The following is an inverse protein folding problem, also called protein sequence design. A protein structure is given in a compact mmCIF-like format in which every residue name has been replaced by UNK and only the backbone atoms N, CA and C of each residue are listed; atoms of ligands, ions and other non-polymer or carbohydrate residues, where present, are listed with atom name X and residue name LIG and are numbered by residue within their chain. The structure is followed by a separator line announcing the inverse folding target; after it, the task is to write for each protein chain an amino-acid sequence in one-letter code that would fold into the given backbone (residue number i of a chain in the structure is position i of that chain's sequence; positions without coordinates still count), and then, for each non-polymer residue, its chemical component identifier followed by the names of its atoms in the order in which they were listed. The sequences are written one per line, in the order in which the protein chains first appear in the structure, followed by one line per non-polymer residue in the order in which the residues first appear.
data_IF_326560369718
#
_entry.id   IF_326560369718
#
_cell.length_a   1.000
_cell.length_b   1.000
_cell.length_c   1.000
_cell.angle_alpha   90.00
_cell.angle_beta   90.00
_cell.angle_gamma   90.00
#
_symmetry.space_group_name_H-M   'P 1'
#
loop_
_entity.id
_entity.type
_entity.pdbx_description
1 polymer ?
#
# COMPACT_ATOMS: atom_id res chain seq x y z
N UNK A 1 21.94 7.18 -15.40
CA UNK A 1 21.25 5.85 -15.22
C UNK A 1 20.03 5.85 -14.23
N UNK A 2 18.95 6.57 -14.43
CA UNK A 2 18.31 6.89 -12.94
C UNK A 2 17.47 5.80 -12.70
N UNK A 3 17.93 4.80 -11.89
CA UNK A 3 17.00 4.10 -11.31
C UNK A 3 15.83 4.41 -10.17
N UNK A 4 14.57 4.63 -10.71
CA UNK A 4 13.78 4.83 -10.62
C UNK A 4 13.16 3.77 -9.24
N UNK A 5 13.23 3.97 -7.90
CA UNK A 5 12.91 3.22 -6.79
C UNK A 5 11.70 3.64 -6.27
N UNK A 6 10.63 3.10 -6.83
CA UNK A 6 9.52 2.50 -6.24
C UNK A 6 9.44 2.99 -4.49
N UNK A 7 9.28 3.33 -3.75
CA UNK A 7 7.46 4.16 -3.79
C UNK A 7 7.81 5.65 -4.34
N UNK A 8 9.13 6.26 -4.04
CA UNK A 8 8.94 8.23 -3.93
C UNK A 8 10.30 8.00 -4.76
N UNK A 9 11.32 7.78 -5.42
CA UNK A 9 12.02 8.03 -6.20
C UNK A 9 13.38 8.18 -5.07
N UNK A 10 13.04 8.39 -4.01
CA UNK A 10 14.35 8.79 -2.90
C UNK A 10 14.44 7.19 -1.88
N UNK A 11 13.90 6.59 -2.07
CA UNK A 11 13.35 5.42 -1.19
C UNK A 11 13.32 3.85 -1.65
N UNK A 12 14.24 2.55 -1.13
CA UNK A 12 13.97 1.43 -2.22
C UNK A 12 12.20 1.53 -1.04
N UNK A 13 11.77 0.35 -1.84
CA UNK A 13 10.15 -0.11 -1.07
C UNK A 13 9.52 -0.40 -2.28
N UNK A 14 7.97 -0.93 -1.92
CA UNK A 14 7.04 -1.41 -2.94
C UNK A 14 5.76 -1.04 -2.50
N UNK A 15 5.01 -0.79 -3.57
CA UNK A 15 3.51 -0.53 -3.52
C UNK A 15 2.88 -0.96 -2.21
N UNK A 16 3.53 -2.16 -2.03
CA UNK A 16 2.49 -2.63 -0.40
C UNK A 16 3.21 -1.89 0.63
N UNK A 17 4.16 -1.40 0.58
CA UNK A 17 5.35 -0.74 1.62
C UNK A 17 4.32 0.76 2.00
N UNK A 18 3.78 1.14 0.96
CA UNK A 18 3.21 3.02 1.06
C UNK A 18 1.74 2.65 0.96
N UNK A 19 0.82 1.19 1.23
CA UNK A 19 -0.27 1.02 1.31
C UNK A 19 -0.35 0.61 2.37
N UNK A 20 0.64 -0.11 3.27
CA UNK A 20 0.65 -0.03 4.71
C UNK A 20 0.98 0.92 5.65
N UNK A 21 1.75 1.70 5.38
CA UNK A 21 2.20 3.23 5.71
C UNK A 21 0.45 4.13 5.71
N UNK A 22 -0.17 3.59 4.90
CA UNK A 22 -1.43 4.54 4.81
C UNK A 22 -2.62 3.88 5.09
N UNK A 23 -2.16 2.59 5.61
CA UNK A 23 -3.42 1.84 6.68
C UNK A 23 -2.69 2.22 8.59
N UNK A 24 -1.58 1.92 8.31
CA UNK A 24 -1.20 2.72 9.56
C UNK A 24 -1.99 4.39 10.34
N UNK A 25 -1.96 4.91 8.66
CA UNK A 25 -3.03 6.24 9.37
C UNK A 25 -4.46 5.99 9.81
N UNK A 26 -4.74 5.44 8.90
CA UNK A 26 -6.18 5.21 8.19
C UNK A 26 -7.34 4.32 8.93
N UNK A 27 -6.33 3.04 8.65
CA UNK A 27 -7.19 1.63 9.42
C UNK A 27 -5.93 0.92 10.96
N UNK A 28 -5.34 1.66 11.55
CA UNK A 28 -4.52 1.27 12.48
C UNK A 28 -5.12 0.20 13.05
N UNK A 29 -6.05 0.07 13.66
CA UNK A 29 -6.68 -0.98 14.21
C UNK A 29 -6.99 -2.48 13.19
N UNK A 30 -7.25 -1.88 11.81
CA UNK A 30 -7.14 -3.13 10.70
C UNK A 30 -5.93 -3.87 10.77
N UNK A 31 -4.92 -2.98 10.95
CA UNK A 31 -3.64 -2.97 10.29
C UNK A 31 -3.16 -4.17 11.71
N UNK A 32 -3.44 -3.56 13.02
CA UNK A 32 -2.91 -4.28 14.07
C UNK A 32 -3.55 -5.76 14.19
N UNK A 33 -5.22 -6.07 13.71
CA UNK A 33 -5.75 -7.36 13.53
C UNK A 33 -4.93 -8.05 12.60
N UNK A 34 -4.37 -7.60 11.22
CA UNK A 34 -4.20 -7.96 10.37
C UNK A 34 -2.90 -8.71 10.92
N UNK A 35 -1.66 -8.38 11.39
CA UNK A 35 -0.23 -8.65 11.88
C UNK A 35 -0.54 -9.63 13.21
N UNK A 36 -1.68 -9.51 13.89
CA UNK A 36 -2.16 -11.04 14.44
C UNK A 36 -2.43 -12.36 13.70
N UNK A 37 -3.13 -12.00 12.75
CA UNK A 37 -3.43 -13.15 12.23
C UNK A 37 -2.52 -13.69 11.16
N UNK A 38 -1.57 -12.99 10.19
CA UNK A 38 -0.58 -13.21 9.75
C UNK A 38 0.37 -14.15 10.34
N UNK A 39 0.65 -13.64 11.73
CA UNK A 39 1.50 -14.64 12.95
C UNK A 39 0.72 -15.92 12.99
N UNK A 40 -0.67 -15.77 13.17
CA UNK A 40 -1.34 -17.64 13.63
C UNK A 40 -1.24 -18.28 12.17
N UNK A 41 -1.18 -17.93 11.02
CA UNK A 41 -0.98 -18.65 9.70
C UNK A 41 0.44 -19.66 9.89
N UNK A 42 -0.23 -20.86 9.60
CA UNK A 42 1.11 -22.10 9.80
C UNK A 42 1.97 -21.90 8.87
N UNK A 43 3.14 -22.42 9.01
CA UNK A 43 4.31 -21.74 8.36
C UNK A 43 4.23 -22.91 7.00
N UNK A 44 3.57 -23.94 6.75
CA UNK A 44 3.31 -24.73 6.01
C UNK A 44 2.86 -24.00 4.62
N UNK A 45 1.75 -22.83 5.13
CA UNK A 45 1.30 -22.30 3.77
C UNK A 45 1.81 -21.18 3.68
N UNK A 46 2.77 -20.91 4.32
CA UNK A 46 4.12 -19.57 4.05
C UNK A 46 5.20 -19.92 2.90
N UNK A 47 5.11 -21.19 3.40
CA UNK A 47 6.96 -21.84 2.50
C UNK A 47 6.95 -21.49 1.21
N UNK A 48 5.94 -20.70 -0.27
CA UNK A 48 6.32 -20.60 -1.15
C UNK A 48 6.03 -18.68 -0.74
N UNK A 49 6.08 -18.06 0.11
CA UNK A 49 6.60 -16.70 0.31
C UNK A 49 7.47 -15.96 -0.12
N UNK A 50 7.59 -15.06 -0.88
CA UNK A 50 8.80 -14.26 -1.03
C UNK A 50 8.57 -12.70 -0.98
N UNK A 51 9.51 -12.23 -0.82
CA UNK A 51 10.12 -10.59 -0.80
C UNK A 51 8.70 -9.47 -0.09
N UNK A 52 7.90 -9.54 -1.03
CA UNK A 52 6.43 -8.94 0.12
C UNK A 52 5.55 -9.49 0.07
N UNK A 53 5.45 -10.78 0.41
CA UNK A 53 3.98 -11.82 -0.17
C UNK A 53 3.15 -11.94 1.35
N UNK A 54 3.87 -11.01 2.52
CA UNK A 54 3.43 -11.02 3.63
C UNK A 54 2.37 -9.87 3.43
N UNK A 55 3.24 -8.61 2.89
CA UNK A 55 2.87 -7.30 2.36
C UNK A 55 1.34 -7.42 2.00
N UNK A 56 1.58 -8.26 1.14
CA UNK A 56 0.28 -8.55 0.04
C UNK A 56 -0.76 -9.40 0.88
N UNK A 57 -0.47 -9.98 1.94
CA UNK A 57 -1.16 -10.45 2.47
C UNK A 57 -2.35 -9.81 3.61
N UNK A 58 -1.25 -9.07 4.04
CA UNK A 58 -1.79 -8.04 5.44
C UNK A 58 -2.88 -7.02 4.51
N UNK A 59 -2.86 -6.33 3.00
CA UNK A 59 -3.37 -6.14 2.20
C UNK A 59 -5.04 -6.28 1.84
N UNK A 60 -4.08 -7.68 1.13
CA UNK A 60 -5.77 -8.75 0.98
C UNK A 60 -6.31 -8.83 2.20
N UNK A 61 -6.29 -8.44 3.52
CA UNK A 61 -7.30 -8.81 4.61
C UNK A 61 -7.28 -7.89 5.07
N UNK A 62 -7.02 -6.50 5.13
CA UNK A 62 -7.45 -5.55 5.23
C UNK A 62 -8.79 -5.38 4.21
N UNK A 63 -8.55 -5.01 2.80
CA UNK A 63 -9.30 -4.68 1.65
C UNK A 63 -10.21 -6.09 1.87
N UNK A 64 -10.42 -7.17 1.89
CA UNK A 64 -10.99 -7.69 2.09
C UNK A 64 -12.57 -7.50 3.30
N UNK A 65 -12.02 -7.29 4.58
CA UNK A 65 -12.77 -6.66 5.69
C UNK A 65 -13.64 -5.04 5.18
N UNK A 66 -12.79 -4.41 4.54
CA UNK A 66 -12.87 -3.12 3.95
C UNK A 66 -14.15 -2.97 3.14
N UNK A 67 -13.59 -3.91 1.97
CA UNK A 67 -15.03 -4.49 0.77
C UNK A 67 -15.00 -5.94 0.29
N UNK A 68 -15.93 -6.99 1.18
CA UNK A 68 -15.68 -8.34 0.53
C UNK A 68 -16.15 -8.46 -0.40
N UNK A 69 -15.07 -9.46 -1.22
CA UNK A 69 -15.23 -10.03 -2.34
C UNK A 69 -14.69 -9.31 -3.27
N UNK A 70 -14.35 -7.61 -3.11
CA UNK A 70 -13.61 -7.79 -4.06
C UNK A 70 -12.16 -7.41 -4.31
N UNK A 71 -12.19 -6.88 -5.90
CA UNK A 71 -10.44 -6.98 -5.59
C UNK A 71 -9.44 -5.64 -4.92
N UNK A 72 -8.41 -5.64 -4.31
CA UNK A 72 -7.70 -5.09 -3.88
C UNK A 72 -7.75 -3.62 -4.51
N UNK A 73 -7.38 -3.38 -6.03
CA UNK A 73 -7.99 -2.06 -6.53
C UNK A 73 -9.31 -1.15 -6.14
N UNK A 74 -10.38 -2.21 -6.42
CA UNK A 74 -11.58 -1.54 -6.15
C UNK A 74 -11.61 -0.94 -4.38
N UNK A 75 -11.08 -1.80 -3.60
CA UNK A 75 -10.88 -0.83 -2.21
C UNK A 75 -9.80 0.13 -2.01
N UNK A 76 -8.77 0.31 -2.60
CA UNK A 76 -7.70 1.14 -3.31
C UNK A 76 -8.45 2.16 -3.57
N UNK A 77 -9.43 2.31 -4.36
CA UNK A 77 -10.07 3.41 -4.71
C UNK A 77 -11.38 4.02 -4.56
N UNK A 78 -11.69 2.82 -3.97
CA UNK A 78 -13.10 3.23 -3.23
C UNK A 78 -13.27 3.87 -1.52
N UNK A 79 -11.95 3.20 -0.93
CA UNK A 79 -11.71 3.48 0.51
C UNK A 79 -10.50 4.55 0.87
N UNK A 80 -10.45 5.27 1.90
CA UNK A 80 -9.32 6.22 2.22
C UNK A 80 -8.03 5.76 2.39
N UNK A 81 -7.56 4.86 1.43
CA UNK A 81 -6.35 4.25 1.61
C UNK A 81 -5.02 5.53 0.89
N UNK A 82 -5.92 5.98 -0.21
CA UNK A 82 -4.92 7.22 -1.07
C UNK A 82 -5.78 8.28 -0.45
N UNK A 83 -5.94 9.20 0.67
CA UNK A 83 -6.38 10.36 1.28
C UNK A 83 -6.20 11.28 1.26
N UNK A 84 -6.78 12.76 1.47
CA UNK A 84 -6.13 13.78 1.91
C UNK A 84 -4.90 13.87 3.31
N UNK A 85 -5.51 12.91 4.07
CA UNK A 85 -4.97 12.83 4.98
C UNK A 85 -3.47 11.82 5.18
N UNK A 86 -3.77 10.89 4.36
CA UNK A 86 -2.49 10.15 4.09
C UNK A 86 -1.73 10.98 3.03
N UNK A 87 -1.53 11.54 2.18
CA UNK A 87 -1.28 12.35 1.31
C UNK A 87 -0.28 13.55 2.43
N UNK A 88 -0.93 13.87 2.92
CA UNK A 88 -0.24 15.47 4.10
C UNK A 88 0.85 14.48 5.14
N UNK A 89 0.58 13.17 5.56
CA UNK A 89 1.29 13.07 6.47
C UNK A 89 2.13 12.38 5.77
N UNK A 90 2.16 11.51 4.61
CA UNK A 90 3.45 10.29 4.26
C UNK A 90 4.12 11.15 3.24
N UNK A 91 5.56 11.73 3.54
CA UNK A 91 6.16 12.36 2.07
C UNK A 91 6.31 11.43 1.40
N UNK A 92 6.56 10.51 1.30
CA UNK A 92 6.31 9.53 0.33
C UNK A 92 5.43 9.34 -1.16
N UNK A 93 4.50 9.35 -0.50
CA UNK A 93 2.97 9.11 -1.21
C UNK A 93 2.43 10.45 -1.51
N UNK A 94 3.20 11.52 -1.15
CA UNK A 94 3.07 13.22 -1.36
C UNK A 94 4.34 12.83 -2.17
N UNK A 95 5.28 12.62 -2.70
CA UNK A 95 6.53 12.65 -3.55
C UNK A 95 5.90 11.91 -5.00
N UNK A 96 5.18 11.09 -4.67
CA UNK A 96 4.68 10.02 -5.86
C UNK A 96 3.45 10.73 -6.29
N UNK A 97 2.27 11.04 -5.77
CA UNK A 97 1.56 12.14 -5.94
C UNK A 97 2.24 13.04 -7.01
N UNK A 98 3.13 13.96 -6.88
CA UNK A 98 3.41 14.91 -7.46
C UNK A 98 4.20 14.48 -8.66
N UNK A 99 4.65 13.80 -8.45
CA UNK A 99 5.65 12.66 -10.08
C UNK A 99 4.44 12.28 -10.85
N UNK A 100 3.75 11.74 -10.42
CA UNK A 100 2.61 11.52 -11.16
C UNK A 100 1.76 12.24 -11.92
N UNK A 101 1.49 13.51 -10.97
CA UNK A 101 0.65 14.91 -11.49
C UNK A 101 1.10 15.28 -12.60
N UNK A 102 2.94 15.62 -12.51
CA UNK A 102 3.41 16.22 -13.06
C UNK A 102 3.68 15.60 -14.77
N UNK A 103 3.96 13.72 -13.99
CA UNK A 103 4.31 13.01 -15.57
C UNK A 103 3.40 13.28 -16.79
N UNK A 104 2.05 13.18 -15.72
CA UNK A 104 0.19 13.10 -16.50
C UNK A 104 0.57 14.33 -17.43
N UNK A 105 0.45 15.73 -16.75
CA UNK A 105 0.47 16.92 -17.45
C UNK A 105 1.73 17.25 -18.08
N UNK A 106 2.77 16.70 -18.08
CA UNK A 106 3.77 16.97 -18.69
C UNK A 106 3.96 16.76 -20.70
N UNK A 107 2.74 16.21 -20.81
CA UNK A 107 2.61 16.05 -22.43
C UNK A 107 1.68 17.02 -22.72
N UNK A 108 1.08 18.00 -21.95
CA UNK A 108 -0.05 19.39 -22.41
C UNK A 108 0.88 20.25 -22.95
N UNK A 109 2.07 20.47 -23.21
CA UNK A 109 2.36 21.59 -23.77
C UNK A 109 2.94 21.11 -24.97
#
# INVERSE_FOLDING_TARGET
MDTYIFPDNKHQGTLEDLLLNCAEIEYTDLLSLSNDYIEEIGSTYKAKWSGSDDKKVLIGWITNVLKPGKSNQVSINDNNWISKRTISTLDSLNNLAEFIFTFINAESE
#
